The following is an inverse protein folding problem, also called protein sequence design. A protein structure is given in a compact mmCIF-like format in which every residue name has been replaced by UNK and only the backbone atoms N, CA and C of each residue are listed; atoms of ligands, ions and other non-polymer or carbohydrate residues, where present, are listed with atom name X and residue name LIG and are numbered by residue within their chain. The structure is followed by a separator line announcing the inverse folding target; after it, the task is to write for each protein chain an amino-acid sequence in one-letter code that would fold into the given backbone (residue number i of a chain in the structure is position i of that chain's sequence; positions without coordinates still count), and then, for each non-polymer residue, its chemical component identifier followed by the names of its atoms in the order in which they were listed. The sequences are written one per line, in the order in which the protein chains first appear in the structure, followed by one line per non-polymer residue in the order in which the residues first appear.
data_IF_058693883262
#
_entry.id   IF_058693883262
#
_cell.length_a   1.000
_cell.length_b   1.000
_cell.length_c   1.000
_cell.angle_alpha   90.00
_cell.angle_beta   90.00
_cell.angle_gamma   90.00
#
_symmetry.space_group_name_H-M   'P 1'
#
loop_
_entity.id
_entity.type
_entity.pdbx_description
1 polymer ?
#
# COMPACT_ATOMS: atom_id res chain seq x y z
N UNK A 1 -38.63 -32.47 4.50
CA UNK A 1 -38.19 -32.56 2.71
C UNK A 1 -37.69 -31.71 2.66
N UNK A 2 -36.40 -31.03 2.24
CA UNK A 2 -35.38 -30.13 2.12
C UNK A 2 -35.35 -30.39 0.52
N UNK A 3 -35.97 -28.98 0.14
CA UNK A 3 -35.44 -28.69 -1.13
C UNK A 3 -34.01 -28.57 -1.98
N UNK A 4 -33.97 -29.01 -2.93
CA UNK A 4 -32.02 -28.83 -3.08
C UNK A 4 -31.88 -27.95 -3.21
N UNK A 5 -30.74 -27.30 -3.19
CA UNK A 5 -30.22 -25.66 -3.41
C UNK A 5 -29.41 -25.90 -4.73
N UNK A 6 -30.82 -24.62 -5.24
CA UNK A 6 -30.35 -24.61 -6.64
C UNK A 6 -29.02 -23.68 -7.13
N UNK A 7 -28.55 -23.63 -8.46
CA UNK A 7 -27.06 -23.63 -8.20
C UNK A 7 -26.44 -22.24 -8.42
N UNK A 8 -25.68 -22.18 -8.23
CA UNK A 8 -24.75 -20.79 -7.74
C UNK A 8 -25.16 -19.52 -9.08
N UNK A 9 -25.36 -19.71 -10.34
CA UNK A 9 -25.93 -18.80 -11.05
C UNK A 9 -27.02 -17.84 -10.73
N UNK A 10 -28.06 -18.41 -9.88
CA UNK A 10 -29.11 -18.01 -10.04
C UNK A 10 -29.37 -16.69 -8.43
N UNK A 11 -27.93 -16.54 -7.90
CA UNK A 11 -27.62 -16.30 -6.61
C UNK A 11 -27.39 -14.64 -7.27
N UNK A 12 -28.23 -13.97 -7.56
CA UNK A 12 -27.72 -12.40 -8.58
C UNK A 12 -27.54 -11.28 -7.19
N UNK A 13 -26.86 -10.40 -7.75
CA UNK A 13 -26.14 -9.73 -7.16
C UNK A 13 -27.01 -8.77 -6.77
N UNK A 14 -26.51 -8.44 -5.49
CA UNK A 14 -27.02 -7.30 -4.09
C UNK A 14 -27.83 -6.29 -4.55
N UNK A 15 -29.41 -6.34 -4.47
CA UNK A 15 -30.41 -5.01 -5.10
C UNK A 15 -29.40 -3.54 -5.09
N UNK A 16 -29.79 -3.26 -6.75
CA UNK A 16 -29.17 -2.09 -6.31
C UNK A 16 -27.49 -1.94 -7.10
N UNK A 17 -27.19 -2.97 -7.67
CA UNK A 17 -25.51 -3.03 -8.31
C UNK A 17 -26.03 -4.06 -9.21
N UNK A 18 -25.44 -3.11 -10.47
CA UNK A 18 -25.67 -4.06 -11.87
C UNK A 18 -24.05 -4.86 -12.03
N UNK A 19 -24.11 -6.23 -12.24
CA UNK A 19 -22.57 -7.20 -12.37
C UNK A 19 -21.99 -5.92 -13.51
N UNK A 20 -20.65 -5.60 -13.28
CA UNK A 20 -20.37 -4.73 -14.31
C UNK A 20 -18.57 -6.06 -14.89
N UNK A 21 -19.09 -7.13 -15.52
CA UNK A 21 -18.60 -7.83 -15.91
C UNK A 21 -16.95 -7.63 -16.74
N UNK A 22 -17.45 -6.74 -18.17
CA UNK A 22 -16.37 -6.28 -18.98
C UNK A 22 -15.41 -5.16 -18.93
N UNK A 23 -16.10 -4.70 -17.47
CA UNK A 23 -14.97 -3.64 -17.42
C UNK A 23 -15.06 -3.64 -15.32
N UNK A 24 -14.42 -4.12 -14.45
CA UNK A 24 -14.28 -4.38 -12.93
C UNK A 24 -13.44 -3.14 -12.49
N UNK A 25 -14.31 -2.27 -11.58
CA UNK A 25 -13.71 -1.22 -11.20
C UNK A 25 -12.23 -1.35 -10.91
N UNK A 26 -11.64 -1.31 -11.04
CA UNK A 26 -10.07 -1.33 -10.79
C UNK A 26 -9.16 -0.38 -10.06
N UNK A 27 -9.25 -0.46 -8.63
CA UNK A 27 -8.99 0.19 -7.95
C UNK A 27 -7.46 0.53 -7.42
N UNK A 28 -6.95 -0.33 -7.92
CA UNK A 28 -5.89 -0.27 -8.33
C UNK A 28 -5.03 0.75 -8.61
N UNK A 29 -5.52 1.32 -10.35
CA UNK A 29 -5.19 2.49 -11.00
C UNK A 29 -5.43 3.57 -10.86
N UNK A 30 -5.96 4.01 -9.93
CA UNK A 30 -6.59 5.44 -9.27
C UNK A 30 -5.56 4.91 -8.01
N UNK A 31 -4.79 4.47 -7.74
CA UNK A 31 -4.13 4.19 -6.66
C UNK A 31 -2.64 4.83 -6.98
N UNK A 32 -2.30 4.52 -8.19
CA UNK A 32 -0.93 4.71 -8.93
C UNK A 32 -0.76 6.13 -9.25
N UNK A 33 -2.33 6.33 -10.06
CA UNK A 33 -2.45 7.86 -10.78
C UNK A 33 -2.27 8.65 -9.21
N UNK A 34 -2.60 8.23 -8.17
CA UNK A 34 -2.54 9.80 -7.02
C UNK A 34 -1.39 9.45 -6.69
N UNK A 35 -0.37 8.76 -6.29
CA UNK A 35 0.76 8.49 -5.78
C UNK A 35 1.32 8.52 -6.65
N UNK A 36 1.31 8.96 -8.03
CA UNK A 36 2.53 9.15 -8.80
C UNK A 36 2.18 10.92 -8.81
N UNK A 37 1.30 11.61 -9.15
CA UNK A 37 1.23 13.06 -8.72
C UNK A 37 1.56 13.44 -8.02
N UNK A 38 1.28 12.85 -6.56
CA UNK A 38 2.12 13.54 -5.02
C UNK A 38 3.58 13.70 -5.38
N UNK A 39 4.55 12.44 -6.01
CA UNK A 39 6.12 12.46 -6.58
C UNK A 39 6.38 13.63 -7.08
N UNK A 40 5.59 13.85 -8.42
CA UNK A 40 5.87 14.74 -9.30
C UNK A 40 5.66 15.96 -8.54
N UNK A 41 4.63 16.45 -7.83
CA UNK A 41 4.39 17.98 -6.81
C UNK A 41 5.45 17.96 -6.03
N UNK A 42 6.14 16.84 -5.43
CA UNK A 42 6.98 17.31 -4.75
C UNK A 42 8.75 17.60 -5.41
N UNK A 43 8.50 16.31 -6.54
CA UNK A 43 9.81 16.97 -7.63
C UNK A 43 10.22 17.80 -7.94
N UNK A 44 9.07 18.76 -8.23
CA UNK A 44 8.83 20.45 -8.64
C UNK A 44 9.10 21.15 -8.36
N UNK A 45 8.59 20.95 -6.60
CA UNK A 45 8.98 21.51 -5.30
C UNK A 45 10.25 22.10 -4.82
N UNK A 46 10.98 20.94 -4.71
CA UNK A 46 12.17 20.81 -4.73
C UNK A 46 13.14 21.62 -6.03
N UNK A 47 13.04 21.34 -6.98
CA UNK A 47 13.09 21.91 -8.54
C UNK A 47 13.18 23.73 -8.49
N UNK A 48 11.86 23.80 -7.80
CA UNK A 48 11.61 25.46 -7.62
C UNK A 48 12.35 25.73 -6.39
N UNK A 49 12.78 25.70 -5.33
CA UNK A 49 13.77 25.91 -3.94
C UNK A 49 15.09 26.18 -5.09
N UNK A 50 15.74 24.61 -5.35
CA UNK A 50 16.88 25.27 -5.86
C UNK A 50 17.16 25.80 -7.26
N UNK A 51 15.81 26.06 -8.31
CA UNK A 51 16.22 27.43 -8.66
C UNK A 51 16.12 28.55 -8.23
N UNK A 52 15.66 28.61 -7.58
CA UNK A 52 15.15 30.17 -6.50
C UNK A 52 16.78 30.38 -5.65
N UNK A 53 17.29 29.53 -4.95
CA UNK A 53 18.09 29.35 -4.34
C UNK A 53 19.43 30.35 -5.30
N UNK A 54 19.68 28.90 -6.53
CA UNK A 54 20.73 29.00 -7.29
C UNK A 54 20.65 30.41 -8.43
N UNK A 55 19.52 31.05 -8.54
CA UNK A 55 19.79 32.03 -9.38
C UNK A 55 18.88 32.91 -9.40
N UNK A 56 17.90 32.91 -8.68
CA UNK A 56 17.72 34.37 -7.69
C UNK A 56 18.25 35.21 -6.71
N UNK A 57 18.99 34.39 -5.67
CA UNK A 57 19.37 34.63 -4.85
C UNK A 57 20.77 34.58 -4.87
N UNK A 58 21.41 33.65 -5.54
CA UNK A 58 22.81 33.85 -6.04
C UNK A 58 23.71 33.51 -4.91
N UNK A 59 23.03 32.63 -4.05
CA UNK A 59 23.78 32.01 -2.58
C UNK A 59 23.87 30.81 -2.58
N UNK A 60 24.61 29.89 -2.48
CA UNK A 60 24.45 28.34 -2.42
C UNK A 60 25.24 28.26 -1.11
N UNK A 61 24.04 27.43 -0.12
CA UNK A 61 24.73 26.48 1.25
C UNK A 61 25.13 25.40 1.27
N UNK A 62 25.85 25.13 1.22
CA UNK A 62 26.43 23.51 2.01
C UNK A 62 25.31 22.80 1.93
N UNK A 63 24.43 23.33 2.85
CA UNK A 63 22.84 22.70 3.06
C UNK A 63 22.37 22.33 1.76
N UNK A 64 22.18 23.12 0.63
CA UNK A 64 21.48 23.11 -0.64
C UNK A 64 22.05 21.67 -1.26
N UNK A 65 23.61 21.64 -1.45
CA UNK A 65 24.20 20.02 -2.11
C UNK A 65 23.89 18.86 -0.97
N UNK A 66 24.07 18.97 0.46
CA UNK A 66 23.86 18.34 1.50
C UNK A 66 21.80 17.52 1.10
N UNK A 67 21.22 18.08 0.78
CA UNK A 67 19.12 18.10 0.26
C UNK A 67 19.57 17.63 -1.30
N UNK A 68 20.60 17.86 -2.17
CA UNK A 68 20.43 17.05 -3.26
C UNK A 68 21.11 16.19 -3.39
N UNK A 69 21.60 15.68 -2.49
CA UNK A 69 22.55 14.32 -2.38
C UNK A 69 21.37 13.46 -1.17
N UNK A 70 20.63 13.95 -0.60
CA UNK A 70 19.73 12.79 0.21
C UNK A 70 18.54 12.66 -0.41
N UNK A 71 18.39 14.07 -1.37
CA UNK A 71 17.24 13.44 -2.48
C UNK A 71 16.70 11.98 -2.84
N UNK A 72 18.03 11.91 -3.61
CA UNK A 72 17.78 10.09 -4.04
C UNK A 72 17.44 9.42 -3.18
N UNK A 73 17.95 9.44 -1.61
CA UNK A 73 17.34 8.19 -0.77
C UNK A 73 15.93 8.51 -0.39
N UNK A 74 15.45 10.00 -0.25
CA UNK A 74 14.40 9.88 -0.05
C UNK A 74 13.24 9.35 -0.78
N UNK A 75 13.59 9.75 -2.10
CA UNK A 75 12.53 9.00 -3.06
C UNK A 75 12.60 7.52 -3.07
N UNK A 76 13.91 7.03 -2.71
CA UNK A 76 14.09 5.26 -2.60
C UNK A 76 12.93 4.80 -1.39
N UNK A 77 12.83 5.56 -0.54
CA UNK A 77 11.72 5.62 0.36
C UNK A 77 10.45 5.34 0.02
N UNK A 78 10.46 6.34 -0.88
CA UNK A 78 8.83 6.44 -1.04
C UNK A 78 8.37 5.61 -2.22
N UNK A 79 9.25 5.16 -3.37
CA UNK A 79 9.39 4.05 -3.95
C UNK A 79 9.02 2.37 -3.35
N UNK A 80 9.78 2.51 -2.46
CA UNK A 80 9.90 1.28 -1.39
C UNK A 80 8.45 0.72 -0.49
N UNK A 81 8.01 1.71 0.16
CA UNK A 81 6.61 2.05 0.76
C UNK A 81 5.03 1.90 -0.37
N UNK A 82 5.59 2.40 -1.36
CA UNK A 82 4.33 1.52 -2.66
C UNK A 82 4.42 0.84 -3.01
N UNK A 83 5.98 0.15 -3.47
CA UNK A 83 6.01 -1.23 -3.49
C UNK A 83 5.48 -1.73 -2.95
N UNK A 84 5.53 -1.84 -2.27
CA UNK A 84 4.86 -3.06 -0.74
C UNK A 84 3.66 -2.80 -0.94
N UNK A 85 2.88 -1.63 -1.08
CA UNK A 85 1.51 -1.75 -0.93
C UNK A 85 1.01 -2.07 -2.09
N UNK A 86 1.56 -2.09 -3.22
CA UNK A 86 0.59 -2.69 -4.58
C UNK A 86 1.33 -4.18 -4.52
N UNK A 87 2.15 -4.96 -4.12
CA UNK A 87 2.49 -5.91 -3.50
C UNK A 87 1.35 -6.55 -2.98
N UNK A 88 1.21 -6.31 -1.53
CA UNK A 88 -0.47 -6.80 -0.63
C UNK A 88 -1.61 -6.51 -1.56
N UNK A 89 -1.62 -5.52 -2.57
CA UNK A 89 -3.04 -5.12 -3.23
C UNK A 89 -2.96 -6.09 -4.22
N UNK A 90 -2.09 -6.60 -5.13
CA UNK A 90 -2.10 -7.78 -5.95
C UNK A 90 -2.15 -9.28 -5.07
N UNK A 91 -1.65 -9.43 -4.12
CA UNK A 91 -1.55 -10.49 -3.49
C UNK A 91 -3.45 -10.63 -2.97
N UNK A 92 -3.73 -9.52 -2.48
CA UNK A 92 -5.10 -9.76 -1.56
C UNK A 92 -6.15 -9.60 -2.84
N UNK A 93 -6.15 -9.14 -4.29
CA UNK A 93 -6.87 -9.23 -5.48
C UNK A 93 -6.73 -10.82 -6.24
N UNK A 94 -6.11 -11.08 -5.98
CA UNK A 94 -5.70 -12.56 -6.16
C UNK A 94 -6.18 -13.55 -5.49
N UNK A 95 -6.35 -13.42 -4.07
CA UNK A 95 -6.66 -13.98 -3.59
C UNK A 95 -8.79 -14.05 -3.38
N UNK A 96 -8.66 -12.52 -4.03
CA UNK A 96 -10.49 -12.19 -4.19
C UNK A 96 -10.97 -13.85 -5.51
N UNK A 97 -10.18 -13.14 -6.17
CA UNK A 97 -10.22 -14.25 -7.51
C UNK A 97 -10.08 -15.87 -7.22
N UNK A 98 -9.70 -16.41 -6.62
CA UNK A 98 -9.74 -17.24 -6.35
C UNK A 98 -10.68 -18.18 -5.51
N UNK A 99 -10.68 -17.58 -4.62
CA UNK A 99 -11.37 -17.59 -3.46
C UNK A 99 -13.24 -17.00 -3.23
N UNK A 100 -13.28 -16.74 -4.61
CA UNK A 100 -14.78 -15.82 -5.01
C UNK A 100 -16.02 -16.80 -4.38
N UNK A 101 -16.10 -17.93 -4.27
CA UNK A 101 -17.18 -18.95 -3.93
C UNK A 101 -17.52 -18.35 -1.86
N UNK A 102 -16.36 -17.92 -1.84
CA UNK A 102 -16.65 -18.33 -0.18
C UNK A 102 -16.27 -16.85 0.58
N UNK A 103 -17.83 -16.91 0.76
CA UNK A 103 -18.00 -15.31 1.13
C UNK A 103 -17.70 -14.92 2.83
N UNK A 104 -16.79 -15.81 3.63
CA UNK A 104 -16.25 -15.41 4.60
C UNK A 104 -14.56 -14.79 4.48
N UNK A 105 -14.11 -15.65 3.26
CA UNK A 105 -12.25 -15.15 3.06
C UNK A 105 -12.80 -14.45 2.20
N UNK A 106 -14.07 -13.46 1.53
CA UNK A 106 -14.19 -12.61 0.64
C UNK A 106 -14.21 -11.53 1.56
N UNK A 107 -15.34 -11.28 3.07
CA UNK A 107 -14.79 -10.05 3.69
C UNK A 107 -13.59 -10.36 4.11
N UNK A 108 -13.15 -11.12 4.93
CA UNK A 108 -11.44 -10.94 5.24
C UNK A 108 -10.59 -10.43 4.13
N UNK A 109 -10.90 -10.67 2.93
CA UNK A 109 -10.03 -10.06 1.63
C UNK A 109 -10.43 -8.35 1.65
N UNK A 110 -11.58 -8.23 1.58
CA UNK A 110 -11.75 -6.81 1.90
C UNK A 110 -11.65 -5.80 2.54
N UNK A 111 -11.49 -6.49 3.94
CA UNK A 111 -10.88 -5.63 4.88
C UNK A 111 -9.34 -5.78 4.87
N UNK A 112 -8.75 -6.52 4.80
CA UNK A 112 -7.13 -6.79 4.30
C UNK A 112 -7.11 -5.37 3.37
N UNK A 113 -7.93 -5.81 2.08
CA UNK A 113 -7.91 -4.49 1.14
C UNK A 113 -7.43 -3.08 1.62
N UNK A 114 -8.78 -2.63 2.44
CA UNK A 114 -8.94 -1.63 3.16
C UNK A 114 -8.10 -1.07 3.89
N UNK A 115 -7.52 -1.98 4.93
CA UNK A 115 -6.02 -1.90 5.94
C UNK A 115 -4.73 -1.65 5.55
N UNK A 116 -4.37 -2.30 4.49
CA UNK A 116 -3.49 -2.09 3.44
C UNK A 116 -3.40 -0.61 2.84
N UNK A 117 -4.61 -0.46 2.32
CA UNK A 117 -4.71 1.13 2.27
C UNK A 117 -4.70 2.00 2.49
N UNK A 118 -5.22 2.18 4.45
CA UNK A 118 -5.68 3.05 5.08
C UNK A 118 -4.14 3.19 5.89
N UNK A 119 -3.66 1.90 6.15
CA UNK A 119 -2.26 2.03 7.25
C UNK A 119 -1.17 2.85 6.28
N UNK A 120 -1.36 1.84 4.77
CA UNK A 120 0.02 2.62 3.66
C UNK A 120 0.14 4.14 3.49
N UNK A 121 -1.55 4.37 3.36
CA UNK A 121 -1.49 6.28 3.48
C UNK A 121 -1.21 6.41 4.46
N UNK A 122 -1.40 6.33 5.88
CA UNK A 122 -1.31 7.17 7.01
C UNK A 122 0.16 7.51 7.18
N UNK A 123 0.96 5.56 6.99
CA UNK A 123 2.26 6.02 7.09
C UNK A 123 2.88 7.05 5.79
N UNK A 124 2.20 7.13 4.54
CA UNK A 124 3.01 8.40 3.58
C UNK A 124 2.77 9.52 4.20
N UNK A 125 1.69 9.72 4.76
CA UNK A 125 1.41 11.27 5.07
C UNK A 125 2.02 11.28 6.08
N UNK A 126 2.48 10.66 7.63
CA UNK A 126 3.44 10.76 8.33
C UNK A 126 5.15 10.84 8.31
N UNK A 127 5.50 10.14 7.16
CA UNK A 127 6.79 10.92 6.30
C UNK A 127 6.87 11.94 6.09
N UNK A 128 5.71 12.40 5.03
CA UNK A 128 5.48 14.00 5.01
C UNK A 128 5.62 14.69 6.13
N UNK A 129 4.54 14.39 7.21
CA UNK A 129 4.10 15.35 8.23
C UNK A 129 4.98 15.27 9.53
N UNK A 130 5.97 14.38 9.42
CA UNK A 130 6.86 14.16 10.61
C UNK A 130 7.20 15.40 11.97
N UNK A 131 7.38 16.81 11.11
CA UNK A 131 7.66 17.58 11.64
C UNK A 131 6.70 18.67 11.44
N UNK A 132 6.07 19.93 12.94
CA UNK A 132 5.08 20.51 12.83
C UNK A 132 6.20 21.88 13.41
N UNK A 133 6.10 22.87 12.76
CA UNK A 133 5.53 22.91 11.09
C UNK A 133 6.59 22.30 9.98
N UNK A 134 5.92 21.76 9.25
CA UNK A 134 6.79 21.16 8.01
C UNK A 134 8.29 21.69 7.85
N UNK A 135 8.09 22.93 7.78
CA UNK A 135 9.30 23.97 7.49
C UNK A 135 10.63 23.32 8.24
N UNK A 136 10.83 22.79 9.55
CA UNK A 136 11.57 22.99 11.01
C UNK A 136 12.35 21.55 10.11
N UNK A 137 11.97 20.48 9.02
CA UNK A 137 13.09 19.82 8.67
C UNK A 137 13.97 19.90 7.87
N UNK A 138 13.33 21.24 7.38
CA UNK A 138 14.47 21.96 6.40
C UNK A 138 15.48 22.72 6.94
N UNK A 139 14.66 23.90 7.64
CA UNK A 139 15.38 25.41 8.44
C UNK A 139 15.36 25.03 9.95
N UNK A 140 16.29 24.44 10.63
CA UNK A 140 16.79 24.53 11.92
C UNK A 140 17.09 25.74 12.74
N UNK A 141 16.60 27.07 12.01
CA UNK A 141 15.90 27.94 12.17
C UNK A 141 14.39 28.67 13.13
N UNK A 142 14.24 28.08 12.53
CA UNK A 142 12.58 28.05 13.02
C UNK A 142 12.10 27.16 13.86
N UNK A 143 11.64 27.57 15.30
CA UNK A 143 10.97 26.89 16.25
C UNK A 143 9.74 26.25 16.08
N UNK A 144 10.18 24.82 16.80
CA UNK A 144 9.44 24.04 16.24
C UNK A 144 9.41 22.49 16.52
N UNK A 145 8.74 21.63 16.40
CA UNK A 145 9.35 20.02 16.95
C UNK A 145 8.81 18.96 15.57
N UNK A 146 10.22 18.15 15.66
CA UNK A 146 9.74 16.84 14.81
C UNK A 146 9.60 15.57 15.84
N UNK A 147 8.70 14.90 15.12
CA UNK A 147 9.23 13.35 15.76
C UNK A 147 10.02 12.55 15.10
N UNK A 148 10.64 11.91 16.41
CA UNK A 148 11.99 11.01 16.46
C UNK A 148 12.00 9.97 15.44
N UNK A 149 13.02 10.05 14.40
CA UNK A 149 12.78 9.42 13.50
C UNK A 149 12.63 7.52 13.86
N UNK A 150 13.67 7.36 14.57
CA UNK A 150 13.55 5.83 15.26
C UNK A 150 11.97 5.41 14.98
N UNK A 151 11.11 6.58 16.32
CA UNK A 151 10.20 6.11 16.39
C UNK A 151 9.11 5.41 15.17
N UNK A 152 9.26 6.30 14.10
CA UNK A 152 8.68 6.47 12.93
C UNK A 152 8.62 5.07 12.10
N UNK A 153 10.21 4.54 11.95
CA UNK A 153 10.57 3.40 11.44
C UNK A 153 10.04 2.43 12.09
N UNK A 154 10.25 2.27 13.41
CA UNK A 154 9.71 1.15 14.57
C UNK A 154 8.22 1.36 13.81
N UNK A 155 7.63 1.96 13.94
CA UNK A 155 5.77 1.92 13.35
C UNK A 155 5.94 1.05 12.36
N UNK A 156 6.79 1.61 11.29
CA UNK A 156 6.66 1.08 9.78
C UNK A 156 6.66 -0.26 10.16
N UNK A 157 7.86 -0.37 10.40
CA UNK A 157 8.48 -1.84 10.54
C UNK A 157 7.27 -3.04 11.04
N UNK A 158 6.52 -2.41 11.86
CA UNK A 158 5.34 -3.28 12.78
C UNK A 158 4.73 -3.37 12.18
N UNK A 159 3.93 -2.51 10.98
CA UNK A 159 2.75 -2.31 10.47
C UNK A 159 3.25 -3.17 9.16
N UNK A 160 4.69 -3.01 8.23
CA UNK A 160 4.99 -4.05 7.73
C UNK A 160 4.84 -5.95 8.10
N UNK A 161 5.17 -5.96 8.96
CA UNK A 161 5.51 -6.95 9.33
C UNK A 161 3.91 -8.08 9.65
N UNK A 162 3.47 -7.33 10.66
CA UNK A 162 1.98 -7.43 10.99
C UNK A 162 0.92 -7.49 9.52
N UNK A 163 1.13 -6.98 8.32
CA UNK A 163 0.41 -6.70 7.35
C UNK A 163 0.69 -7.87 6.60
N UNK A 164 1.83 -8.57 6.44
CA UNK A 164 2.85 -9.36 5.52
C UNK A 164 2.27 -10.46 6.52
N UNK A 165 2.19 -11.09 7.76
CA UNK A 165 1.31 -12.57 8.27
C UNK A 165 -0.10 -12.25 8.20
N UNK A 166 -0.57 -11.35 8.16
CA UNK A 166 -1.89 -11.42 7.94
C UNK A 166 -2.29 -11.99 6.79
N UNK A 167 -1.98 -11.32 5.03
CA UNK A 167 -1.83 -11.58 3.97
C UNK A 167 -1.48 -13.55 3.71
N UNK A 168 -0.33 -13.77 4.41
CA UNK A 168 -0.14 -15.01 4.78
C UNK A 168 -1.22 -15.96 5.63
N UNK A 169 -1.59 -15.58 6.19
CA UNK A 169 -2.67 -16.46 6.83
C UNK A 169 -4.04 -16.23 6.62
N UNK A 170 -4.60 -15.63 5.65
CA UNK A 170 -6.08 -15.91 4.63
C UNK A 170 -5.62 -17.09 4.09
N UNK A 171 -5.12 -17.40 3.41
CA UNK A 171 -5.21 -18.62 2.59
C UNK A 171 -5.38 -19.78 3.31
N UNK A 172 -4.92 -19.64 4.82
CA UNK A 172 -4.98 -21.10 5.23
C UNK A 172 -6.08 -21.75 5.24
N UNK A 173 -6.75 -21.16 6.02
CA UNK A 173 -8.62 -21.46 6.46
C UNK A 173 -8.97 -21.65 5.71
N UNK A 174 -9.00 -20.87 4.45
CA UNK A 174 -9.56 -21.57 3.08
C UNK A 174 -9.00 -22.75 2.34
N UNK A 175 -7.81 -22.86 2.48
CA UNK A 175 -7.27 -24.36 2.07
C UNK A 175 -7.66 -25.40 2.36
N UNK A 176 -7.66 -25.03 3.98
CA UNK A 176 -8.00 -26.34 4.96
C UNK A 176 -9.73 -27.02 4.79
N UNK A 177 -10.50 -25.96 4.25
CA UNK A 177 -11.79 -25.75 4.07
C UNK A 177 -12.09 -26.89 2.61
N UNK A 178 -11.13 -26.93 1.67
CA UNK A 178 -11.27 -27.49 0.22
C UNK A 178 -10.66 -28.55 0.34
N UNK A 179 -11.53 -29.57 -0.37
CA UNK A 179 -11.18 -31.00 -0.62
C UNK A 179 -10.13 -31.20 -1.46
N UNK A 180 -8.80 -31.16 -1.80
CA UNK A 180 -7.86 -31.01 -2.40
C UNK A 180 -7.03 -32.34 -2.12
N UNK A 181 -6.38 -33.11 -3.05
CA UNK A 181 -5.35 -33.87 -2.36
C UNK A 181 -3.44 -32.96 -1.96
N UNK A 182 -3.21 -33.40 -0.78
CA UNK A 182 -2.04 -32.58 -0.48
C UNK A 182 -0.88 -32.41 -1.15
N UNK A 183 -0.60 -32.92 -1.90
CA UNK A 183 0.30 -32.45 -2.84
C UNK A 183 -0.37 -31.06 -3.93
N UNK A 184 -1.81 -30.89 -3.68
CA UNK A 184 -2.33 -29.68 -4.94
C UNK A 184 -1.96 -28.20 -3.91
N UNK A 185 -2.16 -28.73 -2.53
CA UNK A 185 -2.27 -27.91 -1.29
C UNK A 185 -1.05 -27.22 -1.32
N UNK A 186 0.02 -28.12 -1.21
CA UNK A 186 1.33 -27.66 -1.11
C UNK A 186 1.80 -27.01 -2.48
N UNK A 187 1.47 -27.00 -3.26
CA UNK A 187 1.73 -26.00 -4.40
C UNK A 187 1.12 -24.86 -4.81
N UNK A 188 -0.18 -24.77 -4.12
CA UNK A 188 -0.86 -23.51 -3.59
C UNK A 188 -0.15 -22.77 -2.49
N UNK A 189 0.16 -23.19 -1.57
CA UNK A 189 1.11 -22.58 -0.69
C UNK A 189 2.43 -22.19 -1.01
N UNK A 190 3.19 -22.89 -1.87
CA UNK A 190 4.82 -22.14 -2.19
C UNK A 190 4.79 -21.76 -3.41
N UNK A 191 3.70 -21.19 -4.16
CA UNK A 191 3.29 -19.96 -4.83
C UNK A 191 3.23 -18.60 -4.13
N UNK A 192 2.31 -18.82 -2.97
CA UNK A 192 2.00 -18.04 -1.88
C UNK A 192 3.38 -17.50 -1.40
N UNK A 193 3.89 -18.56 -1.07
CA UNK A 193 5.17 -17.92 -0.08
C UNK A 193 6.59 -17.54 -1.00
N UNK A 194 6.68 -17.71 -2.24
CA UNK A 194 7.56 -17.05 -3.22
C UNK A 194 7.00 -15.55 -3.41
N UNK A 195 5.67 -15.59 -3.78
CA UNK A 195 5.40 -13.91 -3.62
C UNK A 195 5.63 -12.86 -2.86
N UNK A 196 6.11 -13.36 -1.24
CA UNK A 196 6.98 -12.67 -0.26
C UNK A 196 8.43 -12.36 -0.42
N UNK A 197 9.69 -13.04 -0.87
CA UNK A 197 10.74 -12.16 -0.80
C UNK A 197 10.83 -11.45 -2.25
#
# INVERSE_FOLDING_TARGET
MTNPMPPPELLGAPPGTIPNLVNPVNQTELFIVLHSICLVIITLGLAMRLYTRKFIVKRSKVDDYLCVFAYPFSIGIWIYIITVAVIKLACLSFYRNIFMSIRKTLMFVNVGIIAVLVLYTVMLFAQVFQCVPVAVSWDNTIDGYCTKVHFVTYYSGFVNTFSDIYVLMLPIPAVWALPLAPTQKLQILSVFALGLM
#
